data_IF_252057927458
#
_entry.id   IF_252057927458
#
_cell.length_a   1.000
_cell.length_b   1.000
_cell.length_c   1.000
_cell.angle_alpha   90.00
_cell.angle_beta   90.00
_cell.angle_gamma   90.00
#
_symmetry.space_group_name_H-M   'P 1'
#
loop_
_entity.id
_entity.type
_entity.pdbx_description
1 polymer ?
#
# COMPACT_ATOMS: atom_id res chain seq x y z
N UNK A 1 3.88 11.86 8.61
CA UNK A 1 4.06 11.44 10.03
C UNK A 1 3.16 10.26 10.37
N UNK A 2 3.76 9.06 10.39
CA UNK A 2 3.01 7.85 10.68
C UNK A 2 1.80 7.70 9.77
N UNK A 3 2.06 7.56 8.47
CA UNK A 3 0.98 7.42 7.51
C UNK A 3 0.40 6.02 7.49
N UNK A 4 0.85 5.22 6.53
CA UNK A 4 0.37 3.85 6.41
C UNK A 4 0.92 2.97 7.53
N UNK A 5 0.21 1.86 7.87
CA UNK A 5 0.64 0.95 8.93
C UNK A 5 2.12 0.55 8.79
N UNK A 6 2.71 -0.02 9.86
CA UNK A 6 4.13 -0.43 9.86
C UNK A 6 4.44 -1.52 8.83
N UNK A 7 3.44 -1.91 8.04
CA UNK A 7 3.64 -2.94 7.04
C UNK A 7 3.13 -2.54 5.67
N UNK A 8 2.44 -1.40 5.60
CA UNK A 8 1.90 -0.91 4.34
C UNK A 8 2.79 0.16 3.74
N UNK A 9 3.32 -0.11 2.55
CA UNK A 9 4.20 0.84 1.86
C UNK A 9 3.67 1.16 0.48
N UNK A 10 3.98 2.36 -0.02
CA UNK A 10 3.51 2.80 -1.34
C UNK A 10 4.61 2.70 -2.38
N UNK A 11 4.26 2.19 -3.56
CA UNK A 11 5.20 2.06 -4.66
C UNK A 11 4.47 2.02 -5.99
N UNK A 12 5.05 2.63 -7.02
CA UNK A 12 4.45 2.66 -8.34
C UNK A 12 4.94 1.50 -9.20
N UNK A 13 4.00 0.73 -9.73
CA UNK A 13 4.33 -0.43 -10.56
C UNK A 13 4.77 0.00 -11.96
N UNK A 14 4.65 -0.90 -12.93
CA UNK A 14 5.05 -0.63 -14.30
C UNK A 14 4.35 0.61 -14.85
N UNK A 15 3.03 0.52 -15.02
CA UNK A 15 2.24 1.62 -15.55
C UNK A 15 2.43 2.88 -14.70
N UNK A 16 2.66 2.67 -13.41
CA UNK A 16 2.87 3.79 -12.50
C UNK A 16 1.79 3.90 -11.44
N UNK A 17 1.08 2.80 -11.18
CA UNK A 17 0.07 2.81 -10.14
C UNK A 17 0.73 2.74 -8.77
N UNK A 18 0.48 3.75 -7.95
CA UNK A 18 1.05 3.79 -6.61
C UNK A 18 0.38 2.75 -5.73
N UNK A 19 0.74 1.49 -5.95
CA UNK A 19 0.15 0.39 -5.22
C UNK A 19 0.78 0.22 -3.84
N UNK A 20 -0.06 0.01 -2.85
CA UNK A 20 0.37 -0.20 -1.48
C UNK A 20 0.44 -1.69 -1.17
N UNK A 21 1.49 -2.11 -0.49
CA UNK A 21 1.68 -3.52 -0.17
C UNK A 21 1.91 -3.74 1.32
N UNK A 22 1.34 -4.83 1.83
CA UNK A 22 1.49 -5.18 3.24
C UNK A 22 2.41 -6.39 3.39
N UNK A 23 3.55 -6.18 4.07
CA UNK A 23 4.52 -7.23 4.27
C UNK A 23 4.24 -8.01 5.55
N UNK A 24 3.07 -7.79 6.13
CA UNK A 24 2.68 -8.49 7.36
C UNK A 24 1.71 -9.62 7.04
N UNK A 25 0.94 -9.45 5.97
CA UNK A 25 -0.03 -10.45 5.55
C UNK A 25 0.02 -10.64 4.03
N UNK A 26 1.04 -10.08 3.40
CA UNK A 26 1.20 -10.18 1.96
C UNK A 26 -0.04 -9.68 1.24
N UNK A 27 -0.26 -8.37 1.29
CA UNK A 27 -1.43 -7.78 0.66
C UNK A 27 -1.03 -6.72 -0.38
N UNK A 28 -1.20 -7.06 -1.65
CA UNK A 28 -0.86 -6.15 -2.75
C UNK A 28 -2.11 -5.53 -3.36
N UNK A 29 -2.19 -4.20 -3.30
CA UNK A 29 -3.33 -3.48 -3.86
C UNK A 29 -2.91 -2.05 -4.24
N UNK A 30 -3.72 -1.38 -5.06
CA UNK A 30 -3.42 -0.01 -5.46
C UNK A 30 -4.19 0.98 -4.58
N UNK A 31 -5.15 0.46 -3.82
CA UNK A 31 -5.95 1.29 -2.93
C UNK A 31 -5.20 1.64 -1.66
N UNK A 32 -5.46 2.82 -1.13
CA UNK A 32 -4.82 3.29 0.09
C UNK A 32 -5.22 2.42 1.28
N UNK A 33 -4.23 1.90 2.04
CA UNK A 33 -4.49 1.05 3.21
C UNK A 33 -5.11 1.85 4.35
N UNK A 34 -4.83 3.14 4.38
CA UNK A 34 -5.37 4.02 5.40
C UNK A 34 -6.89 4.08 5.32
N UNK A 35 -7.42 3.93 4.11
CA UNK A 35 -8.87 3.98 3.89
C UNK A 35 -9.48 2.60 4.04
N UNK A 36 -9.52 1.83 2.95
CA UNK A 36 -10.09 0.48 2.98
C UNK A 36 -9.71 -0.29 1.72
N UNK A 37 -9.02 -1.41 1.90
CA UNK A 37 -8.59 -2.24 0.79
C UNK A 37 -8.60 -3.71 1.17
#
# INVERSE_FOLDING_TARGET
SMGLPPGWDEYKTHNGKTYYYNHNTKTSTWTDPRMSS
#
